data_IF_073343762797
#
_entry.id   IF_073343762797
#
_cell.length_a   1.000
_cell.length_b   1.000
_cell.length_c   1.000
_cell.angle_alpha   90.00
_cell.angle_beta   90.00
_cell.angle_gamma   90.00
#
_symmetry.space_group_name_H-M   'P 1'
#
loop_
_entity.id
_entity.type
_entity.pdbx_description
1 polymer ?
#
# COMPACT_ATOMS: atom_id res chain seq x y z
N UNK A 1 7.87 -20.61 -18.21
CA UNK A 1 8.96 -20.27 -16.94
C UNK A 1 9.26 -19.08 -18.02
N UNK A 2 8.85 -18.02 -16.71
CA UNK A 2 9.17 -16.50 -16.74
C UNK A 2 8.43 -15.65 -15.71
N UNK A 3 9.19 -15.11 -14.85
CA UNK A 3 10.16 -13.93 -14.58
C UNK A 3 9.78 -14.10 -13.40
N UNK A 4 10.97 -14.40 -12.10
CA UNK A 4 11.10 -14.10 -10.81
C UNK A 4 11.46 -12.55 -10.80
N UNK A 5 10.23 -11.65 -10.37
CA UNK A 5 11.21 -10.16 -10.11
C UNK A 5 11.48 -9.92 -8.33
N UNK A 6 12.75 -11.07 -7.74
CA UNK A 6 13.47 -10.60 -7.17
C UNK A 6 13.36 -8.79 -7.03
N UNK A 7 12.16 -9.05 -5.51
CA UNK A 7 12.18 -7.24 -4.85
C UNK A 7 13.36 -7.19 -3.89
N UNK A 8 14.17 -6.59 -4.20
CA UNK A 8 15.81 -6.27 -3.41
C UNK A 8 15.21 -6.29 -2.05
N UNK A 9 16.10 -6.73 -0.91
CA UNK A 9 16.24 -6.44 0.77
C UNK A 9 16.70 -5.33 1.24
N UNK A 10 15.32 -4.59 1.86
CA UNK A 10 15.82 -3.49 2.76
C UNK A 10 16.02 -3.96 4.02
N UNK A 11 16.65 -4.39 4.74
CA UNK A 11 16.80 -4.67 6.11
C UNK A 11 17.82 -3.03 6.43
N UNK A 12 17.08 -2.68 7.88
CA UNK A 12 17.07 -1.80 8.72
C UNK A 12 16.95 -2.18 9.91
N UNK A 13 18.05 -2.63 10.54
CA UNK A 13 18.13 -2.90 11.87
C UNK A 13 18.35 -1.94 13.20
N UNK A 14 17.52 -2.66 14.08
CA UNK A 14 17.37 -2.13 15.86
C UNK A 14 18.36 -0.50 15.76
N UNK A 15 17.60 -0.34 16.78
CA UNK A 15 18.63 0.72 18.04
C UNK A 15 17.46 1.25 19.04
N UNK A 16 17.68 0.01 20.20
CA UNK A 16 16.24 1.13 21.19
C UNK A 16 16.92 2.23 21.95
N UNK A 17 15.90 3.02 22.56
CA UNK A 17 16.37 3.76 23.52
C UNK A 17 15.05 4.64 24.06
N UNK A 18 14.70 4.60 25.49
CA UNK A 18 14.26 5.63 25.78
C UNK A 18 12.81 6.16 26.63
N UNK A 19 12.17 5.44 27.70
CA UNK A 19 11.02 6.05 28.48
C UNK A 19 12.02 6.84 29.31
N UNK A 20 11.27 8.16 29.72
CA UNK A 20 10.20 8.40 30.62
C UNK A 20 9.25 9.17 30.37
N UNK A 21 8.39 9.14 31.36
CA UNK A 21 7.49 10.34 32.32
C UNK A 21 7.01 11.74 32.01
N UNK A 22 5.55 11.29 31.87
CA UNK A 22 4.75 12.16 32.77
C UNK A 22 4.68 13.86 32.12
N UNK A 23 3.32 14.86 30.97
CA UNK A 23 2.45 15.52 32.42
C UNK A 23 1.19 15.76 31.29
N UNK A 24 0.00 15.65 32.49
CA UNK A 24 -1.54 16.03 31.52
C UNK A 24 -1.68 17.54 31.18
N UNK A 25 -2.45 18.39 31.23
CA UNK A 25 -3.96 18.21 30.05
C UNK A 25 -3.46 18.96 29.52
N UNK A 26 -4.05 18.74 27.97
CA UNK A 26 -4.09 20.30 26.70
C UNK A 26 -5.64 19.62 26.39
N UNK A 27 -6.83 20.67 26.89
CA UNK A 27 -7.92 20.66 25.83
C UNK A 27 -7.79 21.85 24.71
N UNK A 28 -7.59 21.14 23.98
CA UNK A 28 -7.63 22.25 22.24
C UNK A 28 -9.04 21.44 21.48
N UNK A 29 -10.44 21.72 21.69
CA UNK A 29 -11.53 22.39 20.89
C UNK A 29 -10.73 22.02 19.42
N UNK A 30 -10.54 21.34 18.73
CA UNK A 30 -10.07 21.39 16.75
C UNK A 30 -12.03 21.12 16.71
N UNK A 31 -12.41 22.08 16.43
CA UNK A 31 -13.72 21.56 15.62
C UNK A 31 -13.22 20.51 14.43
N UNK A 32 -13.51 19.41 14.41
CA UNK A 32 -13.48 19.11 13.03
C UNK A 32 -14.26 19.61 11.71
N UNK A 33 -13.59 20.09 10.73
CA UNK A 33 -13.46 20.95 9.81
C UNK A 33 -14.06 19.92 8.92
N UNK A 34 -15.24 19.75 8.51
CA UNK A 34 -15.95 18.70 7.48
C UNK A 34 -15.52 18.83 6.49
N UNK A 35 -14.44 18.44 5.66
CA UNK A 35 -13.84 18.85 4.70
C UNK A 35 -14.54 17.23 4.13
N UNK A 36 -16.39 17.03 3.34
CA UNK A 36 -16.31 16.29 2.85
C UNK A 36 -15.04 16.02 1.60
N UNK A 37 -15.03 14.88 1.93
CA UNK A 37 -13.64 14.06 0.82
C UNK A 37 -13.08 12.77 1.09
N UNK A 38 -14.02 11.72 1.10
CA UNK A 38 -13.48 10.27 1.01
C UNK A 38 -12.41 9.59 1.72
N UNK A 39 -12.18 9.94 3.19
CA UNK A 39 -11.36 8.89 3.48
C UNK A 39 -11.73 7.70 3.09
N UNK A 40 -10.52 6.96 2.52
CA UNK A 40 -10.73 5.40 2.62
C UNK A 40 -11.56 4.72 3.59
N UNK A 41 -12.31 3.97 3.26
CA UNK A 41 -13.37 3.47 4.14
C UNK A 41 -12.31 2.66 5.70
N UNK A 42 -11.12 2.06 5.47
CA UNK A 42 -10.14 1.76 6.52
C UNK A 42 -10.17 2.88 7.29
N UNK A 43 -9.23 4.38 6.80
CA UNK A 43 -8.91 5.50 7.42
C UNK A 43 -10.14 6.18 8.45
N UNK A 44 -10.91 5.40 8.33
CA UNK A 44 -12.67 5.99 8.42
C UNK A 44 -12.66 4.89 10.25
N UNK A 45 -12.58 3.83 9.47
CA UNK A 45 -13.12 2.64 10.73
C UNK A 45 -11.51 3.16 12.09
N UNK A 46 -10.66 3.21 11.59
CA UNK A 46 -9.33 3.53 12.08
C UNK A 46 -9.18 4.29 13.41
N UNK A 47 -10.23 5.89 12.60
CA UNK A 47 -10.57 6.94 13.26
C UNK A 47 -11.52 6.98 14.80
N UNK A 48 -12.44 5.42 14.33
CA UNK A 48 -13.51 5.77 15.24
C UNK A 48 -13.20 4.89 16.56
N UNK A 49 -11.92 4.21 16.50
CA UNK A 49 -11.32 3.31 16.91
C UNK A 49 -10.73 3.87 18.67
N UNK A 50 -11.40 3.42 19.63
CA UNK A 50 -10.49 3.34 21.07
C UNK A 50 -8.71 3.54 20.86
N UNK A 51 -8.06 4.68 21.31
CA UNK A 51 -6.92 5.08 21.14
C UNK A 51 -6.08 3.66 21.61
N UNK A 52 -6.55 3.09 23.17
CA UNK A 52 -5.91 1.50 23.36
C UNK A 52 -5.79 0.86 22.61
N UNK A 53 -7.26 0.67 21.41
CA UNK A 53 -7.30 -0.68 20.77
C UNK A 53 -6.27 -0.16 19.14
N UNK A 54 -6.21 1.44 18.64
CA UNK A 54 -5.49 1.44 17.80
C UNK A 54 -4.16 1.28 17.33
N UNK A 55 -3.90 1.95 18.26
CA UNK A 55 -2.50 0.99 18.42
C UNK A 55 -2.15 -0.42 18.15
N UNK A 56 -2.65 -1.54 18.74
CA UNK A 56 -2.30 -3.14 18.82
C UNK A 56 -2.64 -3.05 17.55
N UNK A 57 -4.10 -2.39 17.25
CA UNK A 57 -5.12 -2.78 16.04
C UNK A 57 -3.76 -2.65 14.58
N UNK A 58 -3.21 -1.60 14.66
CA UNK A 58 -2.28 -1.27 13.76
C UNK A 58 -0.93 -2.21 13.43
N UNK A 59 -0.44 -2.20 14.26
CA UNK A 59 0.69 -3.82 14.45
C UNK A 59 0.23 -4.80 13.97
N UNK A 60 -1.23 -5.02 14.85
CA UNK A 60 -1.31 -6.86 13.48
C UNK A 60 -1.67 -6.08 12.12
N UNK A 61 -2.29 -5.01 11.89
CA UNK A 61 -2.52 -4.64 10.45
C UNK A 61 -0.88 -4.80 9.40
N UNK A 62 -0.08 -4.51 10.56
CA UNK A 62 1.77 -4.65 9.93
C UNK A 62 1.76 -5.67 9.49
N UNK A 63 1.99 -6.65 10.50
CA UNK A 63 2.00 -8.23 10.69
C UNK A 63 1.19 -8.96 9.81
N UNK A 64 -0.02 -8.83 9.84
CA UNK A 64 -0.89 -9.27 8.34
C UNK A 64 0.17 -9.24 7.15
N UNK A 65 0.07 -8.06 6.79
CA UNK A 65 0.86 -7.60 5.75
C UNK A 65 2.20 -8.02 5.19
N UNK A 66 2.74 -8.02 5.93
CA UNK A 66 4.37 -8.96 6.10
C UNK A 66 4.61 -10.49 6.08
N UNK A 67 3.28 -11.05 6.95
CA UNK A 67 2.81 -12.54 6.54
C UNK A 67 2.79 -12.74 5.25
N UNK A 68 1.26 -11.81 4.45
CA UNK A 68 0.91 -12.28 3.86
C UNK A 68 1.99 -11.92 2.38
N UNK A 69 2.87 -11.06 1.91
CA UNK A 69 4.20 -10.69 1.71
C UNK A 69 5.34 -11.42 1.86
N UNK A 70 5.60 -12.62 2.87
CA UNK A 70 6.54 -12.98 2.92
C UNK A 70 6.82 -13.97 2.09
N UNK A 71 8.15 -14.53 1.76
CA UNK A 71 7.91 -16.15 0.97
C UNK A 71 8.29 -16.99 1.54
N UNK A 72 7.76 -17.17 2.22
CA UNK A 72 7.35 -18.56 3.45
C UNK A 72 6.97 -19.83 2.63
N UNK A 73 6.51 -20.94 3.23
CA UNK A 73 5.40 -22.09 2.87
C UNK A 73 3.82 -21.30 2.80
N UNK A 74 3.37 -21.83 1.65
CA UNK A 74 1.73 -21.34 1.97
C UNK A 74 0.92 -21.77 3.16
N UNK A 75 1.11 -23.17 3.76
CA UNK A 75 0.65 -23.30 4.70
C UNK A 75 1.24 -22.26 6.33
N UNK A 76 1.95 -22.39 6.49
CA UNK A 76 2.53 -21.39 7.85
C UNK A 76 2.17 -20.32 7.47
N UNK A 77 1.76 -19.66 6.45
CA UNK A 77 1.19 -18.19 5.82
C UNK A 77 -0.01 -18.35 6.29
N UNK A 78 -1.02 -19.01 5.87
CA UNK A 78 -2.14 -19.34 6.46
C UNK A 78 -2.07 -19.29 7.75
N UNK A 79 -1.65 -20.51 8.20
CA UNK A 79 -1.63 -20.28 9.70
C UNK A 79 -1.30 -18.81 10.58
N UNK A 80 -0.50 -18.66 9.99
CA UNK A 80 -0.23 -16.98 10.48
C UNK A 80 -1.37 -16.33 10.47
N UNK A 81 -1.97 -15.79 9.71
CA UNK A 81 -2.90 -15.17 9.21
C UNK A 81 -3.92 -15.60 9.68
N UNK A 82 -4.49 -16.34 9.55
CA UNK A 82 -5.49 -17.01 10.97
C UNK A 82 -5.75 -16.66 12.19
N UNK A 83 -4.17 -16.68 12.74
CA UNK A 83 -3.84 -16.72 13.96
C UNK A 83 -3.45 -14.80 14.41
N UNK A 84 -3.21 -13.94 13.09
CA UNK A 84 -3.51 -12.29 12.92
C UNK A 84 -4.52 -11.94 13.35
N UNK A 85 -5.44 -12.88 12.52
CA UNK A 85 -7.08 -12.41 11.98
C UNK A 85 -7.62 -12.56 13.46
N UNK A 86 -7.60 -13.39 14.01
CA UNK A 86 -7.96 -14.27 15.57
C UNK A 86 -7.65 -13.40 16.52
N UNK A 87 -6.45 -12.71 16.23
CA UNK A 87 -6.09 -11.77 17.60
C UNK A 87 -6.99 -10.48 17.08
N UNK A 88 -6.73 -9.83 15.79
CA UNK A 88 -7.81 -8.93 15.72
C UNK A 88 -9.09 -8.92 15.49
N UNK A 89 -9.79 -10.02 15.71
CA UNK A 89 -11.37 -10.62 16.31
C UNK A 89 -11.58 -10.13 17.95
N UNK A 90 -10.20 -10.64 18.37
CA UNK A 90 -10.21 -10.62 20.15
C UNK A 90 -10.26 -8.83 20.56
N UNK A 91 -9.24 -8.68 20.19
CA UNK A 91 -8.82 -6.71 20.28
C UNK A 91 -9.85 -5.74 19.60
N UNK A 92 -10.53 -5.99 18.47
CA UNK A 92 -11.96 -5.27 17.88
C UNK A 92 -13.26 -5.87 18.51
N UNK A 93 -13.39 -7.37 18.59
CA UNK A 93 -14.38 -7.27 19.21
C UNK A 93 -15.96 -7.50 18.48
N UNK A 94 -16.84 -6.34 18.89
CA UNK A 94 -18.18 -6.23 18.61
C UNK A 94 -17.63 -5.31 16.57
N UNK A 95 -16.84 -4.86 16.80
CA UNK A 95 -16.43 -3.71 15.38
C UNK A 95 -15.35 -4.76 14.74
N UNK A 96 -15.09 -5.98 14.85
CA UNK A 96 -14.78 -6.65 13.68
C UNK A 96 -15.61 -7.09 12.61
N UNK A 97 -17.16 -7.40 12.78
CA UNK A 97 -17.97 -7.02 11.42
C UNK A 97 -17.82 -5.68 10.49
N UNK A 98 -17.72 -4.83 11.23
CA UNK A 98 -17.65 -3.84 9.75
C UNK A 98 -15.93 -3.81 9.55
N UNK A 99 -15.10 -4.18 9.79
CA UNK A 99 -13.67 -4.47 9.83
C UNK A 99 -13.70 -5.15 8.11
N UNK A 100 -14.42 -6.39 8.56
CA UNK A 100 -14.61 -7.56 7.45
C UNK A 100 -15.34 -6.78 6.34
N UNK A 101 -16.18 -6.38 6.75
CA UNK A 101 -17.50 -5.61 5.40
C UNK A 101 -15.77 -4.31 4.81
N UNK A 102 -15.37 -3.62 5.69
CA UNK A 102 -14.12 -2.50 4.86
C UNK A 102 -13.48 -3.03 4.03
N UNK A 103 -12.71 -4.49 4.50
CA UNK A 103 -12.03 -5.27 3.98
C UNK A 103 -12.11 -6.04 2.50
N UNK A 104 -13.96 -6.17 2.52
CA UNK A 104 -13.94 -6.68 1.75
C UNK A 104 -14.69 -6.13 0.32
N UNK A 105 -14.90 -5.12 0.86
CA UNK A 105 -15.05 -3.07 0.05
C UNK A 105 -13.84 -3.11 -0.24
N UNK A 106 -12.70 -2.75 0.07
CA UNK A 106 -11.68 -2.64 -0.46
C UNK A 106 -11.25 -3.94 -1.06
N UNK A 107 -11.01 -4.82 -1.08
CA UNK A 107 -10.76 -5.86 -2.05
C UNK A 107 -11.38 -6.01 -2.97
N UNK A 108 -12.72 -5.30 -3.18
CA UNK A 108 -13.15 -5.49 -4.41
C UNK A 108 -13.09 -4.22 -5.07
N UNK A 109 -12.82 -3.22 -4.40
CA UNK A 109 -12.04 -1.57 -5.24
C UNK A 109 -10.95 -2.00 -5.85
N UNK A 110 -10.13 -2.82 -5.20
CA UNK A 110 -8.48 -3.20 -5.88
C UNK A 110 -8.21 -4.31 -7.12
N UNK A 111 -9.64 -4.99 -6.98
CA UNK A 111 -10.33 -5.86 -8.21
C UNK A 111 -10.72 -5.44 -9.53
N UNK A 112 -11.61 -4.52 -9.23
CA UNK A 112 -12.22 -3.48 -10.21
C UNK A 112 -10.81 -2.69 -11.06
N UNK A 113 -10.10 -2.39 -10.02
CA UNK A 113 -9.02 -1.55 -10.35
C UNK A 113 -8.01 -2.79 -11.48
N UNK A 114 -7.78 -3.50 -11.13
CA UNK A 114 -6.71 -4.09 -11.58
C UNK A 114 -7.31 -4.49 -13.54
N UNK A 115 -8.59 -4.20 -13.48
CA UNK A 115 -9.32 -4.70 -14.60
C UNK A 115 -8.51 -3.53 -15.40
N UNK A 116 -9.20 -2.54 -15.30
CA UNK A 116 -8.42 -1.10 -15.64
C UNK A 116 -7.14 -1.21 -16.38
N UNK A 117 -6.52 -1.14 -15.36
CA UNK A 117 -5.04 -1.45 -15.76
C UNK A 117 -4.18 -2.50 -16.48
N UNK A 118 -5.04 -3.48 -16.85
CA UNK A 118 -5.08 -4.28 -17.98
C UNK A 118 -5.27 -4.17 -19.47
N UNK A 119 -6.34 -3.00 -19.64
CA UNK A 119 -5.92 -2.84 -21.07
C UNK A 119 -5.02 -1.63 -21.39
N UNK A 120 -3.85 -2.46 -21.25
CA UNK A 120 -2.96 -1.90 -22.03
C UNK A 120 -2.66 -1.85 -23.66
N UNK A 121 -4.27 -1.29 -23.85
CA UNK A 121 -3.84 -0.73 -25.62
C UNK A 121 -2.53 -0.28 -25.34
N UNK A 122 -1.09 -0.52 -26.57
CA UNK A 122 -0.37 0.15 -26.53
C UNK A 122 -0.15 1.17 -26.83
N UNK A 123 0.41 2.21 -26.58
CA UNK A 123 0.92 3.91 -27.06
C UNK A 123 0.77 3.41 -28.76
N UNK A 124 0.28 4.41 -29.26
CA UNK A 124 0.49 3.93 -30.90
C UNK A 124 2.14 4.60 -30.79
N UNK A 125 2.48 4.02 -32.13
CA UNK A 125 4.02 3.72 -32.22
C UNK A 125 4.22 5.82 -32.37
N UNK A 126 5.70 6.02 -32.08
CA UNK A 126 5.97 6.95 -32.20
C UNK A 126 6.08 7.20 -33.35
N UNK A 127 5.54 8.93 -34.41
CA UNK A 127 5.88 8.78 -35.73
C UNK A 127 7.46 9.01 -36.15
N UNK A 128 7.39 8.40 -37.29
CA UNK A 128 8.25 8.39 -37.89
C UNK A 128 9.69 9.32 -38.08
N UNK A 129 10.88 9.53 -37.53
CA UNK A 129 11.57 10.53 -37.80
C UNK A 129 11.81 10.91 -39.54
N UNK A 130 11.81 12.26 -39.76
CA UNK A 130 11.44 12.63 -41.15
C UNK A 130 13.08 12.40 -41.74
N UNK A 131 12.48 11.52 -42.87
CA UNK A 131 13.54 10.98 -43.60
C UNK A 131 14.23 12.21 -44.27
N UNK A 132 15.10 12.63 -43.73
CA UNK A 132 16.33 13.60 -44.42
C UNK A 132 17.05 13.17 -45.80
N UNK A 133 15.79 13.94 -46.62
CA UNK A 133 16.41 13.55 -47.93
C UNK A 133 17.68 13.85 -48.49
N UNK A 134 18.37 12.82 -48.81
CA UNK A 134 19.98 13.09 -49.52
C UNK A 134 19.94 14.47 -50.57
N UNK A 135 20.97 15.32 -49.87
CA UNK A 135 21.72 16.14 -50.50
C UNK A 135 23.41 15.98 -50.40
N UNK A 136 23.35 15.41 -51.99
CA UNK A 136 23.98 15.13 -52.17
C UNK A 136 24.98 16.45 -52.51
N UNK A 137 26.62 16.93 -51.81
CA UNK A 137 26.90 17.74 -52.49
C UNK A 137 28.98 17.29 -52.62
N UNK A 138 29.07 17.22 -53.84
CA UNK A 138 30.01 17.23 -54.48
C UNK A 138 31.49 18.22 -55.00
N UNK A 139 32.34 18.69 -54.32
CA UNK A 139 33.19 19.57 -54.12
C UNK A 139 34.70 19.09 -53.74
N UNK A 140 35.49 18.68 -54.37
CA UNK A 140 36.55 18.79 -55.30
C UNK A 140 37.23 19.75 -54.71
N UNK A 141 38.45 19.14 -54.73
CA UNK A 141 40.24 19.54 -54.02
C UNK A 141 40.62 20.53 -54.50
N UNK A 142 41.60 21.01 -53.58
CA UNK A 142 42.42 22.18 -54.21
C UNK A 142 43.69 21.89 -53.32
N UNK A 143 44.89 21.91 -54.53
CA UNK A 143 45.79 22.23 -54.75
C UNK A 143 46.75 21.54 -53.40
#
# INVERSE_FOLDING_TARGET
>A
MRRMRLWLLAAVLCACSGLPAGTSPGATSSTPKTRSGIGSPFSLFTKGLPQEKRKPFMELMKKLRTTKQSTGSKEDKKKATMSIDGEIHKLLGEDYKKYRQITEKIKSLHATKKEEAGSSTPPPPPPPPPLAKSGKKKKKGTL
#
